data_IF_678763997114
#
_entry.id   IF_678763997114
#
_cell.length_a   1.000
_cell.length_b   1.000
_cell.length_c   1.000
_cell.angle_alpha   90.00
_cell.angle_beta   90.00
_cell.angle_gamma   90.00
#
_symmetry.space_group_name_H-M   'P 1'
#
loop_
_entity.id
_entity.type
_entity.pdbx_description
1 polymer ?
#
# COMPACT_ATOMS: atom_id res chain seq x y z
N UNK A 1 61.32 -33.31 60.68
CA UNK A 1 60.40 -33.41 60.66
C UNK A 1 59.17 -32.24 60.48
N UNK A 2 58.28 -32.54 59.43
CA UNK A 2 57.35 -31.70 59.22
C UNK A 2 57.37 -30.60 59.32
N UNK A 3 57.64 -29.45 57.70
CA UNK A 3 57.39 -28.24 57.97
C UNK A 3 55.53 -28.57 57.57
N UNK A 4 54.56 -27.40 58.39
CA UNK A 4 53.43 -27.29 57.67
C UNK A 4 53.11 -25.98 57.65
N UNK A 5 52.79 -26.37 56.01
CA UNK A 5 51.78 -25.34 55.01
C UNK A 5 50.68 -25.19 55.59
N UNK A 6 50.27 -23.99 55.87
CA UNK A 6 49.05 -23.25 56.25
C UNK A 6 48.26 -22.50 54.95
N UNK A 7 47.27 -23.73 54.32
CA UNK A 7 46.87 -23.08 53.30
C UNK A 7 45.26 -22.02 53.68
N UNK A 8 45.49 -21.22 53.25
CA UNK A 8 44.99 -20.17 53.03
C UNK A 8 43.41 -20.56 52.47
N UNK A 9 42.53 -20.88 52.86
CA UNK A 9 41.20 -21.42 51.88
C UNK A 9 40.45 -19.62 51.75
N UNK A 10 40.61 -18.68 50.63
CA UNK A 10 39.88 -17.79 50.08
C UNK A 10 38.47 -17.96 49.40
N UNK A 11 37.68 -18.30 50.33
CA UNK A 11 36.14 -18.37 50.05
C UNK A 11 35.81 -17.60 48.64
N UNK A 12 36.06 -18.04 47.92
CA UNK A 12 35.40 -16.82 46.67
C UNK A 12 33.88 -16.95 46.50
N UNK A 13 33.47 -16.15 47.02
CA UNK A 13 31.54 -15.55 46.74
C UNK A 13 31.57 -15.83 45.66
N UNK A 14 31.20 -16.64 44.71
CA UNK A 14 30.66 -16.17 43.22
C UNK A 14 29.03 -16.28 43.48
N UNK A 15 29.17 -14.99 43.36
CA UNK A 15 27.55 -14.14 43.11
C UNK A 15 27.23 -14.62 41.97
N UNK A 16 26.73 -15.95 41.45
CA UNK A 16 26.58 -15.71 39.63
C UNK A 16 24.64 -15.73 40.02
N UNK A 17 24.47 -14.91 39.82
CA UNK A 17 22.74 -14.64 39.43
C UNK A 17 22.78 -15.63 38.12
N UNK A 18 22.73 -16.64 38.16
CA UNK A 18 22.06 -17.66 36.69
C UNK A 18 20.28 -17.08 37.11
N UNK A 19 20.02 -16.33 36.10
CA UNK A 19 18.82 -16.11 35.98
C UNK A 19 18.04 -17.72 35.11
N UNK A 20 17.82 -18.58 35.71
CA UNK A 20 17.68 -19.88 35.28
C UNK A 20 16.18 -19.82 34.93
N UNK A 21 16.58 -20.35 32.66
CA UNK A 21 15.14 -20.46 31.94
C UNK A 21 14.82 -22.13 32.85
N UNK A 22 13.60 -21.99 33.05
CA UNK A 22 13.04 -23.30 33.77
C UNK A 22 13.09 -24.27 32.69
N UNK A 23 13.05 -24.11 31.53
CA UNK A 23 13.54 -25.50 30.38
C UNK A 23 13.95 -24.33 29.44
N UNK A 24 15.25 -25.26 29.20
CA UNK A 24 16.08 -25.31 28.36
C UNK A 24 16.43 -26.57 26.99
N UNK A 25 15.67 -26.75 26.10
CA UNK A 25 16.38 -27.61 24.67
C UNK A 25 17.82 -26.64 23.93
N UNK A 26 18.95 -27.43 24.46
CA UNK A 26 20.42 -27.08 23.94
C UNK A 26 20.98 -27.54 22.86
N UNK A 27 21.50 -27.43 21.77
CA UNK A 27 22.51 -28.17 20.69
C UNK A 27 23.87 -29.11 21.49
N UNK A 28 24.44 -29.88 21.02
CA UNK A 28 25.86 -30.32 21.09
C UNK A 28 26.80 -29.52 22.06
N UNK A 29 26.67 -28.11 21.33
CA UNK A 29 27.93 -27.01 22.08
C UNK A 29 27.21 -26.44 23.11
N UNK A 30 26.23 -26.91 23.72
CA UNK A 30 24.93 -26.03 24.76
C UNK A 30 24.58 -24.42 24.05
N UNK A 31 24.64 -24.27 22.84
CA UNK A 31 23.50 -23.55 22.83
C UNK A 31 21.84 -23.91 22.84
N UNK A 32 21.20 -22.58 23.21
CA UNK A 32 19.83 -22.92 22.87
C UNK A 32 19.30 -22.95 21.71
N UNK A 33 18.32 -23.60 21.71
CA UNK A 33 17.45 -24.09 20.54
C UNK A 33 15.71 -23.52 21.13
N UNK A 34 15.73 -24.25 22.41
CA UNK A 34 14.54 -23.17 22.68
C UNK A 34 14.09 -23.24 24.41
N UNK A 35 13.80 -22.12 24.98
CA UNK A 35 14.00 -22.23 26.17
C UNK A 35 12.43 -21.40 26.72
N UNK A 36 12.15 -21.35 28.06
CA UNK A 36 11.38 -21.02 28.82
C UNK A 36 11.94 -20.20 30.28
N UNK A 37 12.21 -18.95 29.72
CA UNK A 37 12.90 -17.99 31.06
C UNK A 37 11.51 -18.31 32.35
N UNK A 38 12.01 -17.66 33.85
CA UNK A 38 11.69 -17.31 34.72
C UNK A 38 10.02 -16.57 34.96
N UNK A 39 10.00 -15.89 33.53
CA UNK A 39 8.59 -15.14 33.45
C UNK A 39 8.05 -16.11 32.96
N UNK A 40 7.86 -16.83 32.23
CA UNK A 40 6.67 -17.70 31.23
C UNK A 40 7.45 -17.81 29.72
N UNK A 41 8.27 -16.46 29.33
CA UNK A 41 8.59 -16.56 27.95
C UNK A 41 9.32 -18.03 27.44
N UNK A 42 8.42 -17.93 26.31
CA UNK A 42 9.14 -19.22 25.35
C UNK A 42 9.57 -18.45 24.37
N UNK A 43 11.04 -18.75 24.14
CA UNK A 43 11.56 -18.69 23.00
C UNK A 43 12.38 -19.66 22.00
N UNK A 44 12.25 -19.08 20.55
CA UNK A 44 12.72 -20.53 19.68
C UNK A 44 14.16 -19.64 19.36
N UNK A 45 15.09 -20.23 19.43
CA UNK A 45 16.35 -19.36 19.06
C UNK A 45 16.93 -20.38 17.50
N UNK A 46 17.94 -19.58 17.26
CA UNK A 46 19.07 -20.24 15.96
C UNK A 46 18.07 -21.34 15.03
N UNK A 47 16.67 -20.53 14.52
CA UNK A 47 16.31 -21.50 13.72
C UNK A 47 14.96 -20.85 12.63
N UNK A 48 14.10 -21.59 12.26
CA UNK A 48 13.18 -21.29 11.42
C UNK A 48 11.28 -21.61 12.81
N UNK A 49 10.46 -21.18 12.60
CA UNK A 49 9.58 -21.68 13.74
C UNK A 49 8.70 -22.22 12.37
N UNK A 50 8.63 -23.48 12.41
CA UNK A 50 7.34 -24.49 11.94
C UNK A 50 6.12 -24.54 12.39
N UNK A 51 5.16 -23.43 11.96
CA UNK A 51 3.97 -23.97 12.89
C UNK A 51 2.90 -24.72 12.46
N UNK A 52 3.73 -25.53 11.32
CA UNK A 52 2.42 -26.50 11.10
C UNK A 52 0.99 -26.88 11.40
N UNK A 53 0.39 -25.57 10.60
CA UNK A 53 -0.98 -25.20 11.09
C UNK A 53 -1.67 -24.73 12.18
N UNK A 54 -0.70 -24.54 12.83
CA UNK A 54 -1.20 -23.80 14.13
C UNK A 54 -1.32 -22.58 13.98
N UNK A 55 -2.46 -21.31 14.74
CA UNK A 55 -2.72 -20.06 14.11
C UNK A 55 -1.68 -19.33 15.43
N UNK A 56 -1.02 -18.44 15.20
CA UNK A 56 -0.79 -17.41 15.81
C UNK A 56 -2.11 -16.43 16.13
N UNK A 57 -2.26 -16.12 16.99
CA UNK A 57 -3.53 -15.55 17.93
C UNK A 57 -3.05 -14.66 18.97
N UNK A 58 -3.86 -13.38 19.12
CA UNK A 58 -3.58 -12.26 20.07
C UNK A 58 -2.09 -11.96 20.29
N UNK A 59 -1.14 -11.62 18.98
CA UNK A 59 -0.04 -10.91 19.07
C UNK A 59 -0.20 -9.19 19.15
N UNK A 60 0.26 -8.79 19.69
CA UNK A 60 -0.18 -7.47 20.43
C UNK A 60 0.29 -6.81 18.95
N UNK A 61 1.52 -6.34 18.39
CA UNK A 61 2.01 -6.00 17.38
C UNK A 61 2.76 -6.91 16.89
N UNK A 62 2.49 -7.23 15.77
CA UNK A 62 3.14 -8.18 14.39
C UNK A 62 3.86 -7.24 13.86
N UNK A 63 4.52 -7.31 13.77
CA UNK A 63 5.76 -6.79 12.77
C UNK A 63 6.13 -7.66 11.60
N UNK A 64 5.41 -7.84 10.60
CA UNK A 64 5.57 -8.49 9.42
C UNK A 64 6.35 -7.42 8.41
N UNK A 65 7.20 -7.55 8.25
CA UNK A 65 8.01 -6.34 6.77
C UNK A 65 7.16 -6.78 5.33
N UNK A 66 7.05 -5.70 4.62
CA UNK A 66 5.98 -6.24 3.40
C UNK A 66 6.39 -7.55 2.78
N UNK A 67 7.95 -8.04 2.77
CA UNK A 67 7.75 -8.99 1.80
C UNK A 67 7.61 -10.47 2.07
N UNK A 68 6.78 -10.31 3.27
CA UNK A 68 5.96 -11.44 4.31
C UNK A 68 4.85 -11.66 4.26
N UNK A 69 4.46 -10.53 3.72
CA UNK A 69 2.54 -10.74 3.78
C UNK A 69 1.90 -11.17 2.19
N UNK A 70 2.01 -12.70 1.98
CA UNK A 70 1.29 -13.19 0.69
C UNK A 70 0.12 -12.96 0.77
N UNK A 71 -1.02 -12.27 1.28
CA UNK A 71 -2.20 -11.57 0.96
C UNK A 71 -1.94 -10.16 1.01
N UNK A 72 -2.57 -9.03 -0.07
CA UNK A 72 -2.61 -8.16 -0.30
C UNK A 72 -4.16 -7.22 -0.42
N UNK A 73 -4.99 -6.36 0.54
CA UNK A 73 -6.29 -5.72 -0.07
C UNK A 73 -6.22 -6.03 -1.38
N UNK A 74 -6.95 -6.47 -1.88
CA UNK A 74 -7.50 -6.36 -3.42
C UNK A 74 -7.34 -5.11 -3.80
N UNK A 75 -6.48 -4.86 -4.96
CA UNK A 75 -6.28 -2.96 -5.61
C UNK A 75 -7.61 -2.28 -5.77
N UNK A 76 -7.35 -1.69 -6.44
CA UNK A 76 -8.41 -0.39 -6.92
C UNK A 76 -8.72 -1.00 -8.10
N UNK A 77 -9.83 -0.26 -8.70
CA UNK A 77 -10.34 -1.07 -9.90
C UNK A 77 -9.59 -0.12 -11.18
N UNK A 78 -10.43 -0.67 -12.25
CA UNK A 78 -9.54 0.32 -13.72
C UNK A 78 -9.95 1.56 -13.17
N UNK A 79 -8.79 2.11 -13.96
CA UNK A 79 -9.04 4.05 -13.71
C UNK A 79 -9.09 3.97 -12.09
N UNK A 80 -8.45 3.73 -11.20
CA UNK A 80 -8.94 3.99 -9.70
C UNK A 80 -7.01 4.45 -10.02
N UNK A 81 -6.57 4.70 -8.85
CA UNK A 81 -5.23 5.19 -7.86
C UNK A 81 -5.64 4.61 -6.43
N UNK A 82 -4.85 4.22 -5.84
CA UNK A 82 -4.83 3.98 -4.49
C UNK A 82 -4.50 5.70 -3.81
N UNK A 83 -5.41 5.96 -2.40
CA UNK A 83 -5.25 6.90 -2.14
C UNK A 83 -5.29 7.01 -0.72
N UNK A 84 -5.41 5.94 -0.21
CA UNK A 84 -4.93 5.84 1.26
C UNK A 84 -4.29 3.91 1.50
N UNK A 85 -3.23 3.87 2.12
CA UNK A 85 -2.98 2.32 2.57
C UNK A 85 -3.63 1.93 3.68
N UNK A 86 -4.29 1.09 4.09
CA UNK A 86 -4.76 0.58 5.14
C UNK A 86 -5.13 -1.05 5.31
N UNK A 87 -5.90 -1.47 6.02
CA UNK A 87 -6.83 -2.81 6.31
C UNK A 87 -7.55 -2.80 4.94
N UNK A 88 -8.23 -2.25 4.55
CA UNK A 88 -8.77 -1.85 2.99
C UNK A 88 -8.32 -0.72 2.10
N UNK A 89 -7.42 -1.02 1.06
CA UNK A 89 -7.10 0.14 0.10
C UNK A 89 -8.55 0.85 -0.10
N UNK A 90 -8.55 2.62 0.35
CA UNK A 90 -9.08 3.38 -0.62
C UNK A 90 -8.06 3.97 -1.56
N UNK A 91 -9.51 3.89 -2.38
CA UNK A 91 -9.56 4.22 -4.24
C UNK A 91 -10.26 5.64 -4.85
N UNK A 92 -10.06 6.04 -6.11
CA UNK A 92 -9.73 7.07 -6.13
C UNK A 92 -9.83 7.16 -7.82
N UNK A 93 -10.76 7.67 -8.62
CA UNK A 93 -10.96 7.52 -10.14
C UNK A 93 -9.62 8.40 -10.50
N UNK A 94 -8.96 7.78 -11.78
CA UNK A 94 -7.87 8.81 -12.29
C UNK A 94 -8.77 8.96 -13.45
N UNK A 95 -10.14 9.41 -13.88
CA UNK A 95 -10.49 9.44 -15.00
C UNK A 95 -12.20 9.44 -14.41
N UNK A 96 -12.67 10.69 -13.31
CA UNK A 96 -13.45 10.71 -12.60
C UNK A 96 -14.67 11.13 -13.96
N UNK A 97 -14.18 11.49 -15.01
CA UNK A 97 -15.22 11.19 -16.07
C UNK A 97 -14.26 11.25 -17.83
N UNK A 98 -14.51 10.04 -18.76
CA UNK A 98 -14.09 10.14 -19.87
C UNK A 98 -14.76 11.48 -20.72
N UNK A 99 -15.20 12.64 -20.12
CA UNK A 99 -15.82 14.04 -20.54
C UNK A 99 -15.27 14.79 -20.80
N UNK A 100 -15.37 15.16 -21.67
CA UNK A 100 -14.88 16.67 -22.02
C UNK A 100 -15.30 17.47 -21.15
N UNK A 101 -14.60 17.57 -19.91
CA UNK A 101 -15.06 18.82 -18.76
C UNK A 101 -15.05 19.89 -18.62
N UNK A 102 -14.37 20.34 -19.70
CA UNK A 102 -13.67 21.53 -19.84
C UNK A 102 -13.70 22.23 -21.48
N UNK A 103 -13.79 21.45 -22.69
CA UNK A 103 -13.96 21.90 -23.37
C UNK A 103 -15.35 23.13 -22.97
N UNK A 104 -14.97 23.93 -23.39
CA UNK A 104 -15.89 25.26 -23.83
C UNK A 104 -16.81 25.44 -24.51
N UNK A 105 -17.31 24.34 -25.27
CA UNK A 105 -18.15 23.97 -26.49
C UNK A 105 -19.94 23.70 -26.02
N UNK A 106 -20.41 24.43 -26.72
CA UNK A 106 -22.13 24.22 -26.42
C UNK A 106 -22.63 22.73 -27.48
N UNK A 107 -23.55 22.14 -27.17
CA UNK A 107 -24.15 21.21 -28.25
C UNK A 107 -23.75 21.61 -29.38
N UNK A 108 -23.77 21.37 -30.38
CA UNK A 108 -23.87 21.95 -32.23
C UNK A 108 -22.64 22.53 -32.13
N UNK A 109 -21.92 22.97 -31.32
CA UNK A 109 -20.26 23.86 -32.28
C UNK A 109 -19.65 22.92 -32.29
N UNK A 110 -18.44 23.14 -33.52
CA UNK A 110 -18.14 22.60 -33.82
C UNK A 110 -16.66 22.77 -33.29
N UNK A 111 -15.88 21.62 -32.83
CA UNK A 111 -14.94 21.77 -31.69
C UNK A 111 -13.44 21.90 -32.07
N UNK A 112 -12.32 22.47 -31.70
CA UNK A 112 -10.94 23.34 -32.02
C UNK A 112 -10.61 23.27 -31.29
N UNK A 113 -9.05 23.40 -31.11
CA UNK A 113 -8.09 23.30 -30.64
C UNK A 113 -7.77 24.45 -30.30
N UNK A 114 -7.27 25.35 -29.22
CA UNK A 114 -6.94 26.88 -29.20
C UNK A 114 -5.48 26.72 -28.96
N UNK A 115 -5.02 25.71 -28.19
CA UNK A 115 -3.56 25.31 -27.49
C UNK A 115 -3.22 23.84 -27.82
N UNK A 116 -1.83 23.10 -27.30
CA UNK A 116 -1.37 21.63 -27.20
C UNK A 116 -2.57 21.01 -26.01
N UNK A 117 -3.00 21.71 -25.04
CA UNK A 117 -3.54 21.34 -23.89
C UNK A 117 -5.27 21.48 -24.12
N UNK A 118 -6.06 22.42 -24.78
CA UNK A 118 -7.16 22.95 -24.81
C UNK A 118 -7.93 23.21 -26.15
N UNK A 119 -9.59 23.07 -25.87
CA UNK A 119 -10.10 22.55 -26.85
C UNK A 119 -11.57 23.64 -26.72
N UNK A 120 -12.03 24.22 -27.63
CA UNK A 120 -13.41 25.17 -27.48
C UNK A 120 -14.10 24.62 -28.86
N UNK A 121 -15.07 25.69 -29.10
CA UNK A 121 -16.09 25.41 -30.06
C UNK A 121 -16.26 27.22 -29.86
N UNK A 122 -17.40 26.97 -31.48
CA UNK A 122 -18.09 28.35 -32.30
C UNK A 122 -18.74 28.10 -32.67
N UNK A 123 -19.92 29.32 -32.39
CA UNK A 123 -21.59 29.44 -32.77
C UNK A 123 -21.31 30.06 -34.75
N UNK A 124 -20.46 30.88 -34.67
CA UNK A 124 -20.09 30.86 -36.29
C UNK A 124 -19.57 29.54 -36.97
N UNK A 125 -19.39 28.42 -36.42
CA UNK A 125 -19.22 27.07 -37.13
C UNK A 125 -20.16 26.00 -36.54
N UNK A 126 -21.34 25.88 -36.66
CA UNK A 126 -22.39 25.24 -35.79
C UNK A 126 -22.81 23.73 -36.90
N UNK A 127 -23.54 22.83 -36.28
CA UNK A 127 -24.13 22.07 -36.60
C UNK A 127 -25.34 21.15 -35.92
N UNK A 128 -26.21 21.42 -36.52
CA UNK A 128 -27.04 21.41 -36.27
C UNK A 128 -27.66 20.11 -36.25
N UNK A 129 -27.53 18.66 -35.48
CA UNK A 129 -28.05 17.49 -35.83
C UNK A 129 -29.30 17.50 -35.80
N UNK A 130 -30.72 18.38 -35.05
CA UNK A 130 -31.77 17.77 -34.77
C UNK A 130 -32.40 17.94 -36.47
N UNK A 131 -31.57 19.08 -37.56
CA UNK A 131 -32.11 19.41 -38.74
C UNK A 131 -30.93 18.83 -39.62
N UNK A 132 -29.67 18.36 -39.17
CA UNK A 132 -28.73 17.95 -40.49
C UNK A 132 -28.72 19.34 -41.31
N UNK A 133 -28.10 20.38 -40.53
CA UNK A 133 -27.83 21.88 -41.06
C UNK A 133 -26.37 22.20 -40.84
N UNK A 134 -25.78 22.73 -41.96
CA UNK A 134 -24.29 23.46 -41.17
C UNK A 134 -24.55 25.40 -41.00
N UNK A 135 -24.33 25.32 -40.44
CA UNK A 135 -24.37 26.70 -40.21
C UNK A 135 -22.78 27.37 -40.24
N UNK A 136 -22.38 28.90 -40.78
CA UNK A 136 -20.94 29.36 -40.87
C UNK A 136 -21.78 30.65 -40.67
N UNK A 137 -21.44 31.52 -39.46
CA UNK A 137 -21.75 32.82 -39.43
C UNK A 137 -23.12 32.50 -38.40
N UNK A 138 -23.92 31.54 -38.41
CA UNK A 138 -24.84 30.96 -37.50
C UNK A 138 -24.65 30.10 -37.01
N UNK A 139 -25.66 30.19 -35.74
CA UNK A 139 -25.82 29.15 -34.35
C UNK A 139 -27.61 28.44 -34.41
N UNK A 140 -28.32 29.02 -36.20
CA UNK A 140 -29.83 28.99 -36.33
C UNK A 140 -29.89 28.69 -37.51
N UNK A 141 -29.10 27.91 -39.06
CA UNK A 141 -29.26 27.67 -39.47
C UNK A 141 -30.74 27.75 -40.20
N UNK A 142 -31.36 27.76 -41.53
CA UNK A 142 -32.18 27.41 -41.76
C UNK A 142 -32.38 26.91 -43.40
N UNK A 143 -31.30 26.22 -43.64
CA UNK A 143 -31.13 25.84 -45.10
C UNK A 143 -29.68 24.50 -44.45
N UNK A 144 -30.32 23.61 -45.00
CA UNK A 144 -28.89 22.27 -45.62
C UNK A 144 -27.72 22.86 -45.25
N UNK A 145 -27.33 24.13 -45.98
CA UNK A 145 -25.55 24.80 -45.34
C UNK A 145 -26.52 26.49 -45.81
N UNK A 146 -26.34 27.16 -44.46
CA UNK A 146 -26.34 28.22 -44.12
C UNK A 146 -25.42 29.46 -43.96
N UNK A 147 -24.94 29.99 -44.81
CA UNK A 147 -23.71 31.15 -44.73
C UNK A 147 -24.36 32.65 -44.41
N UNK A 148 -23.90 32.71 -43.16
CA UNK A 148 -24.47 34.58 -42.76
C UNK A 148 -23.26 35.15 -42.79
N UNK A 149 -22.66 35.72 -44.00
CA UNK A 149 -21.28 36.99 -43.76
C UNK A 149 -21.41 37.19 -45.02
N UNK A 150 -21.19 39.05 -45.08
CA UNK A 150 -20.88 39.68 -46.17
C UNK A 150 -18.86 39.70 -46.49
#
# INVERSE_FOLDING_TARGET
MKKYIILTLAALMFIGASSANDYIIQDSNGNPLFAVNDTGEKQVYNGELDMNGNEISSVGALDLGWRNLTDYPSGCGSDEAVRVIGDTLDCTSLNPGGTVETAGGTRGQVAYFVDAENITGSNNFYWNNSQVELGIGTDNPSATLDVNGD
#
